data_IF_253626902115
#
_entry.id   IF_253626902115
#
_cell.length_a   1.000
_cell.length_b   1.000
_cell.length_c   1.000
_cell.angle_alpha   90.00
_cell.angle_beta   90.00
_cell.angle_gamma   90.00
#
_symmetry.space_group_name_H-M   'P 1'
#
loop_
_entity.id
_entity.type
_entity.pdbx_description
1 polymer ?
#
# COMPACT_ATOMS: atom_id res chain seq x y z
N UNK A 1 -9.96 -11.49 34.14
CA UNK A 1 -10.33 -11.23 31.98
C UNK A 1 -9.60 -10.62 31.45
N UNK A 2 -9.18 -11.99 30.26
CA UNK A 2 -8.08 -11.77 29.65
C UNK A 2 -8.29 -10.28 28.56
N UNK A 3 -7.90 -9.26 28.54
CA UNK A 3 -7.72 -8.06 27.96
C UNK A 3 -7.12 -8.32 26.72
N UNK A 4 -7.61 -8.30 25.39
CA UNK A 4 -6.88 -8.55 24.16
C UNK A 4 -5.31 -8.01 23.93
N UNK A 5 -4.45 -8.76 23.57
CA UNK A 5 -3.12 -8.91 22.70
C UNK A 5 -3.47 -7.96 21.41
N UNK A 6 -3.85 -6.73 21.94
CA UNK A 6 -3.76 -5.68 20.54
C UNK A 6 -2.53 -5.84 19.97
N UNK A 7 -2.04 -7.37 18.95
CA UNK A 7 -1.18 -6.72 17.83
C UNK A 7 -0.99 -5.77 17.27
N UNK A 8 -0.46 -4.47 17.88
CA UNK A 8 -0.30 -3.58 17.01
C UNK A 8 0.86 -3.47 16.02
N UNK A 9 0.01 -3.32 14.78
CA UNK A 9 0.75 -3.97 13.81
C UNK A 9 1.86 -2.68 13.60
N UNK A 10 2.86 -2.29 14.21
CA UNK A 10 3.78 -1.52 14.31
C UNK A 10 4.35 -0.79 13.06
N UNK A 11 3.45 -1.03 11.68
CA UNK A 11 3.61 -0.82 10.56
C UNK A 11 4.55 0.55 10.55
N UNK A 12 5.50 1.26 10.66
CA UNK A 12 6.07 2.29 11.03
C UNK A 12 6.55 2.80 9.45
N UNK A 13 6.34 1.72 8.81
CA UNK A 13 7.54 2.41 7.09
C UNK A 13 6.46 2.05 6.05
N UNK A 14 6.38 2.51 4.72
CA UNK A 14 5.89 2.36 3.44
C UNK A 14 7.22 2.03 2.53
N UNK A 15 7.49 1.19 2.19
CA UNK A 15 8.84 1.24 0.95
C UNK A 15 7.89 0.84 -0.44
N UNK A 16 8.86 1.76 -1.68
CA UNK A 16 8.09 1.71 -2.80
C UNK A 16 9.28 0.97 -3.78
N UNK A 17 8.95 -0.76 -4.13
CA UNK A 17 9.64 -1.57 -4.77
C UNK A 17 10.29 -0.72 -6.42
N UNK A 18 11.80 -1.11 -6.52
CA UNK A 18 12.18 -0.06 -7.80
C UNK A 18 11.21 -0.07 -8.98
N UNK A 19 10.28 -1.44 -8.70
CA UNK A 19 10.11 -1.55 -10.16
C UNK A 19 8.36 -0.91 -9.67
N UNK A 20 7.45 -0.89 -8.64
CA UNK A 20 6.42 0.32 -8.69
C UNK A 20 6.69 1.56 -8.75
N UNK A 21 8.12 2.10 -8.32
CA UNK A 21 8.24 3.64 -8.57
C UNK A 21 8.57 3.74 -10.28
N UNK A 22 9.14 2.86 -11.27
CA UNK A 22 9.33 2.92 -12.65
C UNK A 22 8.02 2.62 -12.96
N UNK A 23 7.17 2.00 -13.00
CA UNK A 23 5.28 2.02 -13.17
C UNK A 23 4.88 3.12 -13.00
N UNK A 24 5.02 3.61 -11.78
CA UNK A 24 4.72 4.80 -11.37
C UNK A 24 4.59 6.35 -12.18
N UNK A 25 5.90 6.37 -12.16
CA UNK A 25 6.72 7.28 -13.74
C UNK A 25 6.18 7.22 -14.64
N UNK A 26 6.06 6.02 -15.37
CA UNK A 26 5.88 6.10 -16.51
C UNK A 26 3.80 6.20 -16.40
N UNK A 27 3.30 5.91 -15.45
CA UNK A 27 1.86 6.12 -15.72
C UNK A 27 1.31 7.67 -14.85
N UNK A 28 2.40 8.59 -15.41
CA UNK A 28 2.37 9.98 -14.57
C UNK A 28 2.08 10.09 -13.11
N UNK A 29 1.90 9.27 -12.31
CA UNK A 29 2.14 9.35 -10.83
C UNK A 29 3.24 9.76 -9.79
N UNK A 30 2.26 11.23 -9.59
CA UNK A 30 3.95 12.13 -9.29
C UNK A 30 4.26 11.74 -7.81
N UNK A 31 6.29 12.31 -7.66
CA UNK A 31 6.23 12.37 -6.77
C UNK A 31 5.35 12.71 -5.21
N UNK A 32 4.46 13.82 -5.24
CA UNK A 32 3.77 14.77 -4.41
C UNK A 32 2.44 13.13 -3.82
N UNK A 33 2.04 12.39 -4.87
CA UNK A 33 0.99 11.39 -4.92
C UNK A 33 1.67 10.05 -3.83
N UNK A 34 3.10 9.96 -4.38
CA UNK A 34 3.66 8.83 -3.83
C UNK A 34 3.90 9.14 -2.37
N UNK A 35 4.67 10.54 -1.85
CA UNK A 35 4.65 10.85 -0.61
C UNK A 35 3.74 10.64 0.43
N UNK A 36 2.56 11.19 -0.48
CA UNK A 36 1.24 11.20 0.48
C UNK A 36 0.55 9.69 0.98
N UNK A 37 0.97 8.74 -0.21
CA UNK A 37 0.49 7.41 0.62
C UNK A 37 2.04 6.84 1.52
N UNK A 38 3.12 7.21 1.38
CA UNK A 38 4.19 7.19 2.39
C UNK A 38 3.98 7.81 3.65
N UNK A 39 3.06 9.02 4.29
CA UNK A 39 2.38 9.71 5.21
C UNK A 39 1.58 8.57 6.48
N UNK A 40 0.69 8.22 5.05
CA UNK A 40 -0.17 7.31 5.50
C UNK A 40 -0.60 5.77 5.93
N UNK A 41 0.82 5.52 6.09
CA UNK A 41 0.90 3.47 6.63
C UNK A 41 -0.84 3.42 6.78
N UNK A 42 -1.39 3.71 8.10
CA UNK A 42 -2.87 3.25 8.32
C UNK A 42 -3.89 2.86 7.32
N UNK A 43 -3.73 3.73 6.23
CA UNK A 43 -4.78 3.93 5.30
C UNK A 43 -4.45 2.14 4.33
N UNK A 44 -3.23 1.42 4.63
CA UNK A 44 -3.10 0.10 4.10
C UNK A 44 -3.81 -0.39 4.82
N UNK A 45 -3.72 -0.50 5.95
CA UNK A 45 -4.00 -1.40 6.46
C UNK A 45 -5.84 -1.00 6.77
N UNK A 46 -6.21 -0.49 7.02
CA UNK A 46 -7.95 -0.13 6.91
C UNK A 46 -8.71 -0.20 5.69
N UNK A 47 -7.91 0.50 5.09
CA UNK A 47 -9.00 0.32 3.27
C UNK A 47 -8.52 -0.59 2.24
N UNK A 48 -7.70 -1.67 2.66
CA UNK A 48 -7.16 -2.34 1.40
C UNK A 48 -8.13 -3.86 1.68
N UNK A 49 -8.55 -4.29 0.42
CA UNK A 49 -9.46 -5.33 0.24
C UNK A 49 -7.87 -6.47 0.15
N UNK A 50 -8.10 -7.64 0.35
CA UNK A 50 -6.98 -8.89 0.47
C UNK A 50 -7.33 -9.37 -0.51
N UNK A 51 -6.71 -10.06 -2.15
CA UNK A 51 -6.90 -11.07 -2.45
C UNK A 51 -6.82 -12.58 -2.04
N UNK A 52 -7.78 -13.39 -2.25
CA UNK A 52 -7.58 -14.49 -1.25
C UNK A 52 -6.95 -15.53 -1.83
N UNK A 53 -6.60 -15.56 -2.84
CA UNK A 53 -5.79 -16.30 -3.91
C UNK A 53 -4.21 -16.28 -3.94
N UNK A 54 -3.91 -14.91 -4.20
CA UNK A 54 -2.45 -14.34 -3.63
C UNK A 54 -2.24 -13.62 -2.30
N UNK A 55 -3.09 -13.75 -1.77
CA UNK A 55 -2.61 -12.78 0.29
C UNK A 55 -2.24 -11.66 -0.34
N UNK A 56 -2.18 -10.76 -1.94
CA UNK A 56 -1.58 -9.49 -1.88
C UNK A 56 -3.39 -8.79 -1.42
N UNK A 57 -2.99 -7.55 -1.25
CA UNK A 57 -3.76 -6.16 -0.55
C UNK A 57 -3.14 -5.35 -1.99
N UNK A 58 -4.96 -4.47 -1.85
CA UNK A 58 -4.73 -3.90 -2.93
C UNK A 58 -5.87 -2.66 -2.29
N UNK A 59 -4.88 -1.33 -2.05
CA UNK A 59 -5.96 -0.04 -1.81
C UNK A 59 -5.93 0.80 -3.04
N UNK A 60 -7.36 1.00 -2.83
CA UNK A 60 -8.01 2.19 -3.81
C UNK A 60 -8.07 3.42 -3.28
N UNK A 61 -7.38 4.00 -3.82
CA UNK A 61 -7.43 5.90 -3.36
C UNK A 61 -7.37 6.92 -3.88
N UNK A 62 -8.41 7.90 -3.97
CA UNK A 62 -8.82 8.61 -5.03
C UNK A 62 -8.56 7.85 -6.52
N UNK A 63 -8.19 7.73 -7.51
CA UNK A 63 -8.07 7.72 -8.84
C UNK A 63 -7.07 6.53 -9.01
N UNK A 64 -6.24 5.90 -7.80
CA UNK A 64 -5.12 5.40 -7.95
C UNK A 64 -5.20 3.60 -7.23
N UNK A 65 -4.74 2.57 -7.73
CA UNK A 65 -4.99 1.19 -7.48
C UNK A 65 -3.50 0.65 -7.00
N UNK A 66 -3.22 0.58 -5.69
CA UNK A 66 -2.28 0.26 -5.07
C UNK A 66 -2.21 -1.35 -4.77
N UNK A 67 -1.29 -1.77 -5.49
CA UNK A 67 -1.16 -3.28 -5.16
C UNK A 67 -0.07 -3.67 -3.89
N UNK A 68 0.04 -4.13 -2.53
CA UNK A 68 0.87 -4.32 -1.76
C UNK A 68 1.14 -5.43 -0.73
N UNK A 69 1.89 -5.80 -0.10
CA UNK A 69 1.75 -6.85 1.06
C UNK A 69 2.77 -6.42 1.98
N UNK A 70 2.80 -7.48 2.92
CA UNK A 70 3.94 -7.27 4.38
C UNK A 70 4.77 -7.46 3.61
N UNK A 71 6.37 -6.97 4.11
CA UNK A 71 7.78 -7.25 3.80
C UNK A 71 7.85 -7.71 4.48
N UNK A 72 8.96 -8.34 5.07
CA UNK A 72 9.70 -9.61 6.12
C UNK A 72 10.19 -8.75 7.48
N UNK A 73 9.97 -7.04 7.30
CA UNK A 73 10.36 -6.31 9.17
C UNK A 73 9.22 -5.51 9.01
N UNK A 74 7.54 -6.22 8.32
CA UNK A 74 6.41 -5.63 8.64
C UNK A 74 6.41 -4.09 8.37
N UNK A 75 7.09 -4.13 7.10
CA UNK A 75 6.87 -2.92 6.35
C UNK A 75 5.22 -3.38 5.81
N UNK A 76 4.98 -2.11 5.22
CA UNK A 76 4.50 -1.48 3.74
C UNK A 76 5.04 -1.90 2.62
N UNK A 77 4.99 -3.16 1.60
CA UNK A 77 5.71 -3.10 0.35
C UNK A 77 4.80 -2.66 -0.56
N UNK A 78 5.12 -1.87 -1.36
CA UNK A 78 4.20 -1.16 -2.69
C UNK A 78 4.92 -1.92 -3.39
N UNK A 79 4.01 -3.04 -4.49
CA UNK A 79 4.37 -4.28 -5.74
C UNK A 79 4.09 -3.71 -6.74
N UNK A 80 3.11 -2.65 -6.84
CA UNK A 80 2.48 -1.69 -7.86
C UNK A 80 1.37 -0.38 -7.66
N UNK A 81 1.82 0.10 -8.37
CA UNK A 81 0.32 1.68 -8.55
C UNK A 81 0.19 1.72 -10.05
N UNK A 82 -1.25 1.38 -10.11
CA UNK A 82 -1.86 1.79 -11.50
C UNK A 82 -2.76 3.13 -11.30
N UNK A 83 -3.07 3.73 -12.27
CA UNK A 83 -3.87 4.58 -12.34
C UNK A 83 -5.33 3.68 -12.63
N UNK A 84 -6.64 3.96 -12.00
CA UNK A 84 -7.60 3.83 -12.30
C UNK A 84 -8.51 4.61 -13.31
N UNK A 85 -8.73 4.37 -14.88
CA UNK A 85 -8.90 4.91 -15.73
C UNK A 85 -10.38 4.86 -16.18
N UNK A 86 -10.94 4.93 -15.15
CA UNK A 86 -12.78 4.48 -15.10
C UNK A 86 -13.07 5.38 -14.43
N UNK A 87 -12.60 7.05 -14.10
CA UNK A 87 -12.69 8.21 -13.80
C UNK A 87 -13.87 9.33 -14.49
#
# INVERSE_FOLDING_TARGET
MTAASRSVISTSRVVISQHARERAKERGVTTQVLSRLISRPRLFIEKSKTDPVSGRRVLREDSLLIVWTFGKNNEILILSVFVDKDS
#
